data_IF_737583236119
#
_entry.id   IF_737583236119
#
_cell.length_a   1.000
_cell.length_b   1.000
_cell.length_c   1.000
_cell.angle_alpha   90.00
_cell.angle_beta   90.00
_cell.angle_gamma   90.00
#
_symmetry.space_group_name_H-M   'P 1'
#
loop_
_entity.id
_entity.type
_entity.pdbx_description
1 polymer ?
#
# COMPACT_ATOMS: atom_id res chain seq x y z
N UNK A 1 12.52 -0.24 20.75
CA UNK A 1 12.42 -0.91 19.91
C UNK A 1 11.83 -2.20 20.29
N UNK A 2 11.09 -2.12 19.06
CA UNK A 2 9.85 -4.10 18.65
C UNK A 2 10.87 -4.71 18.14
N UNK A 3 11.13 -5.99 18.57
CA UNK A 3 11.82 -6.93 18.34
C UNK A 3 10.77 -8.01 17.80
N UNK A 4 10.93 -8.68 16.69
CA UNK A 4 9.53 -9.91 16.15
C UNK A 4 10.06 -11.07 15.79
N UNK A 5 9.79 -12.15 15.80
CA UNK A 5 9.66 -13.72 15.54
C UNK A 5 8.97 -13.49 14.34
N UNK A 6 9.13 -13.22 13.18
CA UNK A 6 8.21 -13.59 11.71
C UNK A 6 8.94 -15.30 11.07
N UNK A 7 7.60 -16.01 11.07
CA UNK A 7 7.43 -17.14 10.11
C UNK A 7 6.56 -16.66 8.89
N UNK A 8 6.64 -16.95 7.25
CA UNK A 8 6.29 -17.29 6.50
C UNK A 8 6.18 -18.73 5.86
N UNK A 9 5.12 -19.30 5.66
CA UNK A 9 5.27 -20.67 4.94
C UNK A 9 3.95 -20.40 3.72
N UNK A 10 4.48 -20.65 2.49
CA UNK A 10 3.91 -20.74 1.22
C UNK A 10 3.95 -22.24 0.68
N UNK A 11 2.52 -22.56 0.40
CA UNK A 11 2.70 -23.97 -0.64
C UNK A 11 2.01 -23.52 -1.79
N UNK A 12 2.52 -24.06 -2.63
CA UNK A 12 2.43 -24.50 -3.79
C UNK A 12 2.07 -25.94 -5.13
N UNK A 13 1.27 -25.96 -5.98
CA UNK A 13 1.19 -27.34 -6.63
C UNK A 13 1.54 -26.62 -8.13
N UNK A 14 2.54 -27.23 -8.75
CA UNK A 14 2.55 -26.72 -10.41
C UNK A 14 2.31 -27.63 -10.90
N UNK A 15 1.24 -27.77 -11.46
CA UNK A 15 0.67 -28.75 -13.00
C UNK A 15 1.14 -27.97 -14.20
N UNK A 16 2.12 -27.06 -14.02
CA UNK A 16 2.68 -26.68 -15.85
C UNK A 16 3.87 -28.03 -15.36
N UNK A 17 4.04 -28.62 -16.73
CA UNK A 17 4.54 -29.42 -17.36
C UNK A 17 6.06 -29.23 -17.24
N UNK A 18 6.17 -27.79 -17.78
CA UNK A 18 7.37 -26.68 -18.72
C UNK A 18 7.83 -26.18 -16.88
N UNK A 19 7.13 -26.29 -15.63
CA UNK A 19 7.35 -25.85 -14.37
C UNK A 19 6.63 -24.18 -14.30
N UNK A 20 6.83 -23.13 -13.25
CA UNK A 20 6.14 -22.08 -13.02
C UNK A 20 7.06 -20.80 -12.67
N UNK A 21 7.21 -19.63 -13.26
CA UNK A 21 7.84 -18.96 -12.55
C UNK A 21 6.88 -18.24 -11.81
N UNK A 22 8.00 -17.62 -10.47
CA UNK A 22 7.06 -17.04 -9.48
C UNK A 22 8.01 -15.65 -9.30
N UNK A 23 7.61 -14.67 -8.19
CA UNK A 23 8.21 -13.64 -8.14
C UNK A 23 7.15 -13.09 -6.54
N UNK A 24 8.17 -13.22 -5.73
CA UNK A 24 7.56 -12.88 -4.27
C UNK A 24 8.10 -12.17 -3.79
N UNK A 25 7.81 -11.46 -2.73
CA UNK A 25 7.88 -9.90 -2.00
C UNK A 25 7.52 -10.77 -0.58
N UNK A 26 8.09 -11.64 -0.15
CA UNK A 26 8.03 -11.73 1.64
C UNK A 26 9.05 -11.86 2.60
N UNK A 27 10.16 -11.03 2.33
CA UNK A 27 11.06 -10.46 2.92
C UNK A 27 11.09 -9.45 3.50
N UNK A 28 11.59 -9.29 5.14
CA UNK A 28 11.70 -8.31 5.39
C UNK A 28 12.04 -7.23 5.28
N UNK A 29 11.65 -6.25 4.66
CA UNK A 29 12.19 -4.52 4.10
C UNK A 29 13.79 -4.44 5.04
N UNK A 30 14.39 -4.17 4.67
CA UNK A 30 15.36 -3.12 5.03
C UNK A 30 15.20 -1.70 5.36
N UNK A 31 15.31 -0.65 5.96
CA UNK A 31 14.83 0.57 5.97
C UNK A 31 15.43 1.21 7.79
N UNK A 32 15.37 2.47 7.47
CA UNK A 32 15.93 3.30 8.36
C UNK A 32 15.21 3.10 9.51
N UNK A 33 13.92 2.47 9.63
CA UNK A 33 13.00 1.94 11.20
C UNK A 33 12.76 0.75 11.29
N UNK A 34 13.70 -0.19 10.30
CA UNK A 34 13.21 -1.80 10.68
C UNK A 34 14.73 -2.29 9.97
N UNK A 35 15.25 -3.05 11.14
CA UNK A 35 16.69 -4.06 10.25
C UNK A 35 16.29 -5.61 10.54
N UNK A 36 16.78 -6.46 9.45
CA UNK A 36 16.98 -7.61 9.81
C UNK A 36 17.88 -8.44 10.30
N UNK A 37 17.79 -8.79 11.42
CA UNK A 37 18.65 -9.12 12.47
C UNK A 37 19.46 -10.71 11.87
N UNK A 38 18.04 -11.48 11.83
CA UNK A 38 18.99 -12.81 11.18
C UNK A 38 17.42 -12.62 10.42
N UNK A 39 17.89 -13.99 9.38
CA UNK A 39 16.78 -14.21 8.07
C UNK A 39 17.36 -15.70 7.46
N UNK A 40 16.44 -16.83 6.90
CA UNK A 40 16.90 -17.81 6.39
C UNK A 40 15.48 -17.85 5.29
N UNK A 41 15.67 -18.14 4.30
CA UNK A 41 14.81 -18.80 3.42
C UNK A 41 14.87 -20.01 2.94
N UNK A 42 13.98 -21.00 2.74
CA UNK A 42 14.13 -22.31 2.01
C UNK A 42 13.26 -22.57 1.22
N UNK A 43 13.96 -23.00 0.17
CA UNK A 43 12.92 -23.92 -1.27
C UNK A 43 12.69 -25.20 -1.04
N UNK A 44 11.46 -26.21 -0.87
CA UNK A 44 11.29 -27.70 -0.84
C UNK A 44 12.40 -28.41 -2.21
N UNK A 45 12.11 -27.15 -3.35
CA UNK A 45 12.82 -27.71 -4.73
C UNK A 45 14.50 -27.08 -4.66
N UNK A 46 15.39 -28.30 -5.52
CA UNK A 46 16.67 -27.83 -5.21
C UNK A 46 16.99 -26.85 -6.28
N UNK A 47 16.10 -25.38 -6.13
CA UNK A 47 16.72 -24.31 -7.15
C UNK A 47 16.81 -23.55 -6.77
N UNK A 48 17.78 -22.49 -7.71
CA UNK A 48 18.75 -21.14 -7.22
C UNK A 48 17.53 -20.00 -7.09
N UNK A 49 17.13 -19.28 -5.98
CA UNK A 49 16.69 -18.17 -6.09
C UNK A 49 17.02 -16.97 -6.59
N UNK A 50 16.79 -16.36 -7.89
CA UNK A 50 17.70 -14.69 -7.91
C UNK A 50 16.64 -13.92 -6.83
N UNK A 51 17.48 -12.81 -6.65
CA UNK A 51 17.24 -12.32 -5.15
C UNK A 51 17.27 -10.52 -5.75
N UNK A 52 16.80 -9.50 -5.59
CA UNK A 52 17.11 -8.16 -5.45
C UNK A 52 16.42 -7.31 -5.06
N UNK A 53 16.72 -6.25 -4.59
CA UNK A 53 16.40 -5.02 -4.01
C UNK A 53 16.11 -4.12 -4.37
N UNK A 54 15.27 -3.46 -4.56
CA UNK A 54 14.58 -1.86 -5.02
C UNK A 54 15.47 -1.05 -4.16
N UNK A 55 16.08 -0.10 -4.85
CA UNK A 55 16.61 0.86 -3.86
C UNK A 55 15.92 2.26 -2.95
N UNK A 56 14.58 2.13 -3.84
CA UNK A 56 13.55 3.63 -3.82
C UNK A 56 12.49 2.90 -2.37
N UNK A 57 12.22 1.69 -2.83
CA UNK A 57 11.17 1.15 -1.85
C UNK A 57 11.67 0.58 -0.88
N UNK A 58 13.36 -0.12 -0.98
CA UNK A 58 13.72 -0.89 -0.06
C UNK A 58 12.95 -2.54 0.01
N UNK A 59 12.17 -2.68 -1.03
CA UNK A 59 11.34 -3.69 -1.13
C UNK A 59 11.95 -5.21 -1.57
N UNK A 60 12.23 -6.48 -1.33
CA UNK A 60 12.96 -7.19 -1.91
C UNK A 60 12.52 -8.36 -2.36
N UNK A 61 13.09 -8.77 -3.57
CA UNK A 61 11.81 -9.68 -4.49
C UNK A 61 12.29 -11.16 -4.65
N UNK A 62 11.90 -11.82 -4.60
CA UNK A 62 13.03 -13.80 -4.70
C UNK A 62 12.10 -13.61 -6.42
N UNK A 63 12.51 -14.17 -7.36
CA UNK A 63 12.34 -14.73 -8.76
C UNK A 63 13.21 -16.61 -8.76
N UNK A 64 12.15 -16.81 -8.98
CA UNK A 64 12.34 -18.22 -8.75
C UNK A 64 11.31 -19.40 -9.97
N UNK A 65 12.16 -20.07 -10.74
CA UNK A 65 11.02 -20.98 -11.54
C UNK A 65 11.36 -22.56 -10.73
N UNK A 66 10.72 -23.13 -10.69
CA UNK A 66 10.12 -23.96 -9.96
C UNK A 66 9.21 -25.08 -10.62
N UNK A 67 10.29 -26.63 -11.10
CA UNK A 67 9.70 -28.21 -11.57
C UNK A 67 8.63 -27.93 -11.25
N UNK A 68 7.56 -28.85 -11.88
CA UNK A 68 6.04 -30.06 -11.61
C UNK A 68 6.21 -30.26 -10.30
N UNK A 69 4.93 -30.14 -10.07
CA UNK A 69 4.59 -30.88 -8.41
C UNK A 69 5.06 -29.43 -7.31
N UNK A 70 4.84 -30.13 -6.53
CA UNK A 70 4.88 -28.97 -4.45
C UNK A 70 6.37 -28.24 -4.62
N UNK A 71 5.83 -27.05 -4.30
CA UNK A 71 6.72 -25.96 -4.43
C UNK A 71 6.47 -25.57 -3.21
N UNK A 72 7.55 -25.61 -1.52
CA UNK A 72 7.13 -25.22 -0.49
C UNK A 72 8.05 -23.96 -0.32
N UNK A 73 7.75 -22.66 0.07
CA UNK A 73 8.12 -21.80 0.43
C UNK A 73 8.34 -21.18 1.47
N UNK A 74 9.45 -20.77 2.77
CA UNK A 74 9.57 -21.20 3.99
C UNK A 74 10.61 -19.78 4.12
N UNK A 75 9.83 -18.85 5.07
CA UNK A 75 10.90 -17.66 5.26
C UNK A 75 10.79 -17.11 6.69
N UNK A 76 11.77 -16.82 7.78
CA UNK A 76 12.00 -16.66 8.67
C UNK A 76 12.74 -15.78 9.24
N UNK A 77 12.43 -14.26 10.01
CA UNK A 77 13.34 -13.52 10.05
C UNK A 77 13.02 -13.28 11.73
N UNK A 78 14.37 -12.57 11.97
CA UNK A 78 14.09 -11.79 13.48
C UNK A 78 14.34 -10.45 13.13
N UNK A 79 13.18 -9.62 13.41
CA UNK A 79 13.01 -7.99 12.70
C UNK A 79 13.17 -7.17 13.72
N UNK A 80 13.85 -6.00 13.91
CA UNK A 80 13.46 -5.16 14.80
C UNK A 80 13.05 -3.72 14.41
N UNK A 81 12.60 -3.14 14.93
CA UNK A 81 11.62 -1.94 14.33
C UNK A 81 11.88 -0.68 15.34
N UNK A 82 12.12 0.31 14.43
CA UNK A 82 12.26 1.39 15.63
C UNK A 82 11.35 2.69 14.63
N UNK A 83 10.11 2.53 15.04
CA UNK A 83 9.46 3.98 14.93
C UNK A 83 9.43 4.86 15.43
N UNK A 84 9.61 6.41 14.74
CA UNK A 84 9.43 7.12 14.88
C UNK A 84 8.10 7.99 15.44
N UNK A 85 7.97 8.58 15.62
CA UNK A 85 6.89 9.13 17.13
C UNK A 85 7.04 10.62 16.67
N UNK A 86 5.58 11.15 15.97
CA UNK A 86 5.50 12.27 16.32
C UNK A 86 4.36 13.32 16.76
N UNK A 87 3.51 14.06 17.05
CA UNK A 87 2.78 14.53 17.92
C UNK A 87 1.55 14.99 16.16
N UNK A 88 0.38 13.93 16.60
CA UNK A 88 -0.50 14.21 15.33
C UNK A 88 -0.58 15.32 14.99
N UNK A 89 -0.96 16.61 16.03
CA UNK A 89 -1.71 17.86 15.58
C UNK A 89 -0.55 19.02 14.93
N UNK A 90 0.84 17.96 14.93
CA UNK A 90 2.25 19.01 14.64
C UNK A 90 2.32 18.30 13.04
N UNK A 91 1.50 17.53 12.57
CA UNK A 91 1.77 16.97 11.15
C UNK A 91 0.82 17.49 10.15
N UNK A 92 1.82 18.54 9.38
CA UNK A 92 0.86 19.33 8.21
C UNK A 92 0.77 18.52 6.98
N UNK A 93 -0.31 18.61 5.95
CA UNK A 93 0.22 18.05 4.80
C UNK A 93 0.75 19.32 3.79
N UNK A 94 1.74 18.93 3.01
CA UNK A 94 2.63 19.48 2.17
C UNK A 94 2.35 20.09 0.99
N UNK A 95 2.42 21.23 0.38
CA UNK A 95 1.68 22.07 -0.60
C UNK A 95 2.59 20.97 -1.85
N UNK A 96 1.87 20.39 -2.95
CA UNK A 96 2.38 19.83 -4.05
C UNK A 96 3.45 20.39 -4.46
N UNK A 97 3.95 21.89 -4.38
CA UNK A 97 5.36 22.69 -5.21
C UNK A 97 6.38 22.53 -4.11
N UNK A 98 5.97 22.19 -2.63
CA UNK A 98 7.29 21.39 -1.94
C UNK A 98 7.40 20.20 -1.37
N UNK A 99 7.04 19.46 -2.51
CA UNK A 99 6.52 17.72 -2.34
C UNK A 99 8.42 17.60 -3.07
N UNK A 100 8.85 16.68 -2.57
CA UNK A 100 9.93 16.09 -3.12
C UNK A 100 9.66 15.00 -3.98
N UNK A 101 10.70 15.36 -5.29
CA UNK A 101 10.22 14.60 -6.63
C UNK A 101 9.93 12.88 -6.63
N UNK A 102 10.52 12.41 -6.03
CA UNK A 102 10.07 11.13 -5.57
C UNK A 102 8.92 10.93 -5.16
N UNK A 103 8.24 11.44 -4.52
CA UNK A 103 6.92 11.14 -3.47
C UNK A 103 6.04 11.64 -4.50
N UNK A 104 6.24 12.81 -5.42
CA UNK A 104 5.51 12.56 -6.63
C UNK A 104 4.37 11.66 -7.55
N UNK A 105 5.03 10.69 -7.67
CA UNK A 105 4.31 9.47 -8.37
C UNK A 105 3.49 9.24 -7.46
N UNK A 106 3.14 9.11 -5.94
CA UNK A 106 2.15 8.95 -4.99
C UNK A 106 0.79 9.78 -5.30
N UNK A 107 1.00 10.93 -5.91
CA UNK A 107 -0.57 12.27 -6.29
C UNK A 107 -1.37 10.81 -6.96
N UNK A 108 -0.65 10.13 -8.12
CA UNK A 108 -1.48 9.79 -9.36
C UNK A 108 -2.63 8.49 -9.39
N UNK A 109 -3.66 8.28 -10.00
CA UNK A 109 -4.18 7.09 -9.92
C UNK A 109 -3.19 5.90 -10.04
N UNK A 110 -3.37 4.74 -9.85
CA UNK A 110 -3.30 3.60 -9.81
C UNK A 110 -4.25 2.59 -10.26
N UNK A 111 -3.37 1.10 -10.68
CA UNK A 111 -4.19 0.15 -11.09
C UNK A 111 -5.90 -0.15 -9.71
N UNK A 112 -5.03 -0.01 -8.80
CA UNK A 112 -6.45 -0.23 -7.78
C UNK A 112 -6.31 1.01 -7.02
N UNK A 113 -6.49 1.97 -7.45
CA UNK A 113 -6.44 3.38 -6.34
C UNK A 113 -6.95 4.41 -7.42
N UNK A 114 -8.25 4.54 -7.70
CA UNK A 114 -8.32 5.29 -8.97
C UNK A 114 -8.78 6.51 -8.89
N UNK A 115 -8.11 7.75 -8.01
CA UNK A 115 -8.52 8.44 -7.38
C UNK A 115 -9.16 10.17 -8.18
N UNK A 116 -8.52 9.63 -9.75
CA UNK A 116 -9.27 10.45 -10.83
C UNK A 116 -10.58 10.68 -10.62
N UNK A 117 -11.10 9.11 -10.39
CA UNK A 117 -13.29 9.00 -10.01
C UNK A 117 -13.59 9.36 -8.89
N UNK A 118 -12.92 9.77 -7.38
CA UNK A 118 -13.39 10.20 -6.45
C UNK A 118 -12.91 11.43 -6.12
N UNK A 119 -12.54 12.45 -7.14
CA UNK A 119 -12.65 13.74 -6.83
C UNK A 119 -13.55 14.86 -5.82
N UNK A 120 -14.62 14.13 -6.71
CA UNK A 120 -15.84 14.80 -6.22
C UNK A 120 -16.25 14.35 -4.76
N UNK A 121 -16.48 12.98 -4.38
CA UNK A 121 -16.11 12.60 -3.11
C UNK A 121 -15.58 12.74 -2.52
N UNK A 122 -14.48 12.88 -2.55
CA UNK A 122 -13.38 13.25 -1.34
C UNK A 122 -13.04 14.92 -1.08
N UNK A 123 -13.57 15.20 -2.00
CA UNK A 123 -14.14 16.59 -2.16
C UNK A 123 -15.04 17.34 -1.08
N UNK A 124 -16.47 16.99 -1.60
CA UNK A 124 -17.74 16.82 -0.60
C UNK A 124 -17.44 16.65 1.02
N UNK A 125 -16.86 15.54 0.96
CA UNK A 125 -16.72 14.43 2.52
C UNK A 125 -15.32 15.31 2.94
N UNK A 126 -14.42 15.74 2.73
CA UNK A 126 -13.47 16.05 3.27
C UNK A 126 -12.76 17.47 3.27
N UNK A 127 -12.95 18.08 1.61
CA UNK A 127 -12.57 19.21 1.20
C UNK A 127 -12.68 20.47 1.98
N UNK A 128 -13.91 20.84 3.33
CA UNK A 128 -13.49 21.62 4.15
C UNK A 128 -13.17 21.26 5.91
N UNK A 129 -12.46 20.35 5.67
CA UNK A 129 -11.51 19.73 6.84
C UNK A 129 -10.38 20.15 6.75
N UNK A 130 -9.69 21.04 8.41
CA UNK A 130 -8.51 21.53 8.44
C UNK A 130 -7.37 20.16 7.48
N UNK A 131 -6.79 20.81 7.14
CA UNK A 131 -5.92 20.45 6.34
C UNK A 131 -4.55 19.39 7.13
N UNK A 132 -3.74 18.58 7.21
CA UNK A 132 -3.29 17.76 7.99
C UNK A 132 -3.68 16.69 8.36
N UNK A 133 -3.00 16.03 9.94
CA UNK A 133 -2.65 14.54 10.39
C UNK A 133 -4.33 14.10 10.47
N UNK A 134 -5.23 15.22 11.08
CA UNK A 134 -6.54 14.87 11.69
C UNK A 134 -7.71 14.61 10.09
N UNK A 135 -6.81 15.20 9.23
CA UNK A 135 -8.04 15.00 7.56
C UNK A 135 -7.85 13.69 7.03
N UNK A 136 -6.95 13.23 7.23
CA UNK A 136 -5.92 11.74 6.73
C UNK A 136 -6.74 10.34 7.80
N UNK A 137 -7.17 11.14 9.26
CA UNK A 137 -7.77 10.13 10.11
C UNK A 137 -9.05 10.33 10.11
N UNK A 138 -9.75 11.46 9.40
CA UNK A 138 -11.41 11.31 9.04
C UNK A 138 -11.23 10.56 8.17
N UNK A 139 -10.54 10.82 6.69
CA UNK A 139 -10.74 9.26 5.74
C UNK A 139 -10.55 8.32 6.55
N UNK A 140 -9.77 7.55 7.25
CA UNK A 140 -9.35 6.52 8.01
C UNK A 140 -10.75 6.17 8.16
N UNK A 141 -11.34 6.76 9.26
CA UNK A 141 -12.35 6.51 10.22
C UNK A 141 -13.75 6.49 8.95
N UNK A 142 -14.22 6.93 8.38
CA UNK A 142 -14.91 6.89 7.01
C UNK A 142 -14.77 6.29 6.50
N UNK A 143 -13.48 5.02 5.96
CA UNK A 143 -13.48 4.18 4.93
C UNK A 143 -13.79 3.05 6.32
N UNK A 144 -13.46 3.09 7.46
CA UNK A 144 -13.72 2.22 8.73
C UNK A 144 -15.48 1.71 8.46
N UNK A 145 -15.64 2.94 8.41
CA UNK A 145 -17.18 3.55 8.95
C UNK A 145 -18.01 2.90 7.41
N UNK A 146 -17.62 3.15 6.26
CA UNK A 146 -18.40 2.83 5.33
C UNK A 146 -18.31 1.29 4.70
N UNK A 147 -17.30 0.41 4.81
CA UNK A 147 -16.40 -1.14 4.41
C UNK A 147 -16.91 -1.59 5.47
N UNK A 148 -17.32 -2.97 5.68
CA UNK A 148 -17.20 -4.12 6.51
C UNK A 148 -16.48 -4.88 5.96
N UNK A 149 -15.74 -5.24 7.49
CA UNK A 149 -14.15 -6.79 6.80
C UNK A 149 -15.28 -7.54 6.86
N UNK A 150 -15.24 -8.08 5.52
CA UNK A 150 -15.18 -10.01 5.56
C UNK A 150 -14.32 -10.45 4.79
N UNK A 151 -13.92 -11.70 5.27
CA UNK A 151 -13.02 -12.02 4.89
C UNK A 151 -13.44 -13.08 3.48
N UNK A 152 -12.94 -13.36 2.14
CA UNK A 152 -13.61 -14.21 1.05
C UNK A 152 -14.33 -12.98 0.08
N UNK A 153 -14.80 -11.24 0.96
CA UNK A 153 -15.64 -11.00 -0.20
C UNK A 153 -14.67 -10.53 -1.40
N UNK A 154 -13.49 -9.95 -1.17
CA UNK A 154 -12.46 -9.68 -2.66
C UNK A 154 -11.35 -11.01 -3.09
N UNK A 155 -11.61 -10.56 -4.70
CA UNK A 155 -10.65 -10.82 -5.14
C UNK A 155 -8.79 -10.25 -6.05
N UNK A 156 -8.07 -10.63 -6.65
CA UNK A 156 -7.27 -9.67 -6.35
C UNK A 156 -7.77 -8.73 -7.79
N UNK A 157 -8.51 -8.53 -8.53
CA UNK A 157 -8.72 -7.80 -9.52
C UNK A 157 -9.72 -6.42 -9.02
N UNK A 158 -10.37 -6.47 -7.55
CA UNK A 158 -11.03 -5.42 -6.93
C UNK A 158 -9.84 -4.23 -6.50
N UNK A 159 -10.77 -3.39 -6.84
CA UNK A 159 -9.98 -1.53 -6.57
C UNK A 159 -10.82 -1.00 -5.62
N UNK A 160 -10.75 0.45 -5.54
CA UNK A 160 -10.93 1.20 -4.53
C UNK A 160 -12.38 1.08 -4.37
N UNK A 161 -12.81 1.68 -6.27
CA UNK A 161 -13.91 1.58 -6.79
C UNK A 161 -15.26 0.74 -6.20
N UNK A 162 -14.96 -0.31 -6.85
CA UNK A 162 -15.09 -1.52 -6.37
C UNK A 162 -15.99 -1.58 -4.70
N UNK A 163 -14.64 -1.78 -3.75
CA UNK A 163 -15.13 -1.88 -2.22
C UNK A 163 -16.12 -0.51 -2.09
N UNK A 164 -15.70 0.68 -2.30
CA UNK A 164 -16.89 1.87 -2.54
C UNK A 164 -18.34 1.34 -2.92
N UNK A 165 -18.34 0.74 -4.11
CA UNK A 165 -19.80 -0.14 -4.18
C UNK A 165 -20.18 -0.61 -3.26
N UNK A 166 -19.22 -1.65 -2.93
CA UNK A 166 -19.24 -3.14 -2.42
C UNK A 166 -19.98 -2.85 -0.93
N UNK A 167 -19.32 -1.91 -0.33
CA UNK A 167 -19.30 -1.52 1.00
C UNK A 167 -18.70 -3.08 1.81
N UNK A 168 -17.86 -3.72 1.53
CA UNK A 168 -17.02 -4.49 1.75
C UNK A 168 -15.76 -4.94 1.16
N UNK A 169 -14.55 -6.04 1.82
CA UNK A 169 -13.47 -6.22 2.33
C UNK A 169 -12.34 -6.66 2.92
N UNK A 170 -11.56 -6.83 2.47
CA UNK A 170 -10.31 -7.13 3.53
C UNK A 170 -8.95 -5.47 3.72
N UNK A 171 -8.16 -6.07 4.57
CA UNK A 171 -6.80 -4.83 4.66
C UNK A 171 -6.22 -4.27 3.39
N UNK A 172 -6.49 -5.09 2.18
CA UNK A 172 -5.83 -4.48 1.18
C UNK A 172 -7.00 -3.76 0.74
N UNK A 173 -8.40 -4.11 0.38
CA UNK A 173 -9.30 -3.32 0.04
C UNK A 173 -9.83 -2.03 0.67
N UNK A 174 -9.50 -2.04 2.17
CA UNK A 174 -9.37 -0.62 2.77
C UNK A 174 -8.30 0.05 2.36
N UNK A 175 -7.22 -0.51 2.63
CA UNK A 175 -6.18 0.71 1.88
C UNK A 175 -5.73 0.63 0.65
N UNK A 176 -6.45 0.50 -0.20
CA UNK A 176 -6.83 1.21 -1.70
C UNK A 176 -7.37 2.18 -1.54
N UNK A 177 -9.12 1.84 -0.71
CA UNK A 177 -9.43 3.09 -0.63
C UNK A 177 -9.35 4.48 -0.25
N UNK A 178 -8.79 4.20 1.34
CA UNK A 178 -8.14 5.09 1.70
C UNK A 178 -7.29 5.88 1.08
N UNK A 179 -6.34 5.16 0.30
CA UNK A 179 -5.10 5.74 -0.86
C UNK A 179 -5.72 6.69 -1.82
N UNK A 180 -6.60 6.17 -2.63
CA UNK A 180 -7.72 6.72 -3.51
C UNK A 180 -8.21 7.84 -3.14
N UNK A 181 -8.90 7.87 -1.95
CA UNK A 181 -9.86 8.94 -1.68
C UNK A 181 -8.33 10.08 -0.68
N UNK A 182 -7.25 9.65 -0.29
CA UNK A 182 -5.86 10.59 -0.15
C UNK A 182 -5.61 11.61 -1.25
N UNK A 183 -5.32 10.50 -2.27
CA UNK A 183 -5.15 10.98 -3.47
C UNK A 183 -5.92 12.25 -3.85
N UNK A 184 -6.88 11.64 -4.14
CA UNK A 184 -8.43 12.44 -4.81
C UNK A 184 -8.42 14.16 -4.16
N UNK A 185 -7.65 13.85 -2.59
CA UNK A 185 -7.23 15.06 -1.67
C UNK A 185 -5.77 16.05 -1.80
N UNK A 186 -4.63 15.70 -3.20
CA UNK A 186 -3.55 15.82 -3.31
C UNK A 186 -2.70 15.20 -2.53
N UNK A 187 -2.64 14.51 -1.27
CA UNK A 187 -1.60 13.59 -0.47
C UNK A 187 -1.29 12.83 -0.99
N UNK A 188 -0.34 12.78 -1.27
CA UNK A 188 0.80 11.53 -1.50
C UNK A 188 0.55 10.46 -0.72
N UNK A 189 0.25 8.77 -1.02
CA UNK A 189 -0.09 7.80 -0.48
C UNK A 189 0.21 6.96 -1.28
N UNK A 190 0.74 5.85 -0.26
CA UNK A 190 1.17 4.47 -0.90
C UNK A 190 0.59 3.60 -0.07
N UNK A 191 0.62 2.05 -0.79
CA UNK A 191 0.21 1.04 0.26
C UNK A 191 1.99 0.33 0.79
N UNK A 192 1.50 0.10 1.91
CA UNK A 192 2.41 -1.31 2.64
C UNK A 192 2.02 -2.19 2.56
N UNK A 193 2.83 -3.10 1.67
CA UNK A 193 2.76 -4.93 2.28
C UNK A 193 3.10 -5.06 3.15
N UNK A 194 2.55 -6.23 4.49
CA UNK A 194 3.17 -6.23 5.68
C UNK A 194 3.26 -7.44 6.10
N UNK A 195 2.99 -7.68 7.57
CA UNK A 195 2.35 -8.80 7.81
C UNK A 195 1.81 -8.24 9.36
N UNK A 196 0.67 -8.75 9.96
CA UNK A 196 -0.22 -8.46 11.27
C UNK A 196 0.41 -8.71 12.27
N UNK A 197 0.08 -7.87 13.76
CA UNK A 197 0.61 -8.51 15.11
C UNK A 197 -1.00 -8.04 15.65
N UNK A 198 -1.44 -8.68 16.54
CA UNK A 198 -2.10 -8.85 17.50
C UNK A 198 -3.37 -8.88 17.21
N UNK A 199 -4.09 -9.65 15.95
CA UNK A 199 -5.10 -9.34 15.28
C UNK A 199 -6.20 -10.34 16.06
N UNK A 200 -6.87 -9.74 16.38
CA UNK A 200 -8.24 -10.57 17.42
C UNK A 200 -8.18 -11.99 16.01
N UNK A 201 -8.56 -13.11 17.51
CA UNK A 201 -8.48 -14.28 17.23
C UNK A 201 -9.92 -14.80 16.13
N UNK A 202 -10.64 -13.69 16.56
CA UNK A 202 -12.15 -14.16 15.88
C UNK A 202 -11.87 -13.69 14.11
N UNK A 203 -11.05 -12.79 13.66
CA UNK A 203 -10.33 -12.41 12.26
C UNK A 203 -9.71 -14.15 11.73
N UNK A 204 -9.42 -14.77 12.42
CA UNK A 204 -9.25 -16.12 11.70
C UNK A 204 -7.50 -15.81 12.34
N UNK A 205 -6.62 -16.93 11.48
CA UNK A 205 -5.17 -16.56 11.89
C UNK A 205 -4.41 -16.06 11.44
N UNK A 206 -3.21 -15.33 11.95
CA UNK A 206 -2.15 -14.00 11.43
C UNK A 206 -2.22 -14.81 10.01
N UNK A 207 -1.99 -13.48 9.33
CA UNK A 207 -2.08 -13.06 7.76
C UNK A 207 -1.33 -12.59 6.95
N UNK A 208 -0.82 -12.11 6.03
CA UNK A 208 -0.78 -10.79 5.17
C UNK A 208 -1.17 -9.78 5.59
N UNK A 209 -0.70 -8.47 5.37
CA UNK A 209 -1.21 -7.21 6.07
C UNK A 209 -1.00 -6.27 5.29
N UNK A 210 -1.88 -5.35 4.98
CA UNK A 210 -1.93 -3.97 3.57
C UNK A 210 -2.29 -2.86 4.76
N UNK A 211 -1.82 -2.14 4.33
CA UNK A 211 -1.67 -0.74 5.09
C UNK A 211 -1.64 0.20 4.72
N UNK A 212 -2.59 1.67 5.03
CA UNK A 212 -1.64 2.90 4.45
C UNK A 212 -0.52 4.06 4.58
N UNK A 213 0.31 4.22 3.78
CA UNK A 213 0.99 5.55 4.44
C UNK A 213 0.73 6.87 3.45
N UNK A 214 0.59 7.70 3.96
CA UNK A 214 0.50 9.21 4.08
C UNK A 214 1.49 10.09 3.97
N UNK A 215 1.97 11.06 3.03
CA UNK A 215 2.99 11.51 3.26
C UNK A 215 2.96 13.29 4.02
N UNK A 216 3.14 13.38 5.02
CA UNK A 216 2.82 14.55 5.90
C UNK A 216 4.16 14.78 6.44
N UNK A 217 4.22 16.18 5.96
CA UNK A 217 5.64 16.97 6.69
C UNK A 217 7.23 16.52 5.87
N UNK A 218 7.64 15.59 6.05
CA UNK A 218 8.98 15.23 6.05
C UNK A 218 9.03 13.97 5.88
N UNK A 219 7.77 13.03 6.35
CA UNK A 219 7.80 11.48 6.33
C UNK A 219 6.72 11.09 5.81
N UNK A 220 6.31 9.44 5.75
CA UNK A 220 5.63 9.04 5.75
C UNK A 220 5.19 7.92 6.89
N UNK A 221 3.91 8.53 6.92
CA UNK A 221 3.11 8.09 8.40
C UNK A 221 2.08 6.90 8.59
N UNK A 222 2.07 6.36 9.16
CA UNK A 222 1.25 4.81 9.06
C UNK A 222 0.01 5.13 8.95
N UNK A 223 -1.45 4.34 8.29
CA UNK A 223 -2.63 4.21 8.54
C UNK A 223 -2.97 3.00 8.38
N UNK A 224 -3.78 2.60 9.19
CA UNK A 224 -4.47 1.01 9.16
C UNK A 224 -5.88 1.27 8.91
N UNK A 225 -6.56 0.92 8.05
CA UNK A 225 -8.03 1.57 8.09
C UNK A 225 -8.58 0.31 8.08
N UNK A 226 -8.35 -0.71 8.18
CA UNK A 226 -9.06 -2.19 8.44
C UNK A 226 -9.24 -2.05 10.82
N UNK A 227 -8.24 -1.45 10.86
CA UNK A 227 -8.17 -1.53 12.21
C UNK A 227 -8.23 -2.87 12.94
N UNK A 228 -7.26 -3.94 11.95
CA UNK A 228 -7.93 -5.67 12.40
C UNK A 228 -6.51 -5.51 13.03
N UNK A 229 -5.62 -4.54 13.31
CA UNK A 229 -3.82 -5.02 14.17
C UNK A 229 -3.35 -4.45 14.93
N UNK A 230 -2.00 -4.15 15.66
CA UNK A 230 -1.58 -2.88 16.23
C UNK A 230 -0.63 -2.90 15.60
N UNK A 231 -1.12 -1.43 14.94
CA UNK A 231 0.37 -0.63 14.00
C UNK A 231 1.94 -0.63 14.45
N UNK A 232 1.81 -1.04 15.28
CA UNK A 232 3.58 -0.73 16.19
C UNK A 232 3.88 -2.00 16.09
N UNK A 233 3.02 -3.35 15.70
CA UNK A 233 3.59 -4.74 15.59
C UNK A 233 3.77 -5.25 13.85
N UNK A 234 3.21 -3.90 12.80
CA UNK A 234 3.68 -4.19 11.91
C UNK A 234 4.97 -4.48 11.09
N UNK A 235 5.70 -5.41 10.38
CA UNK A 235 6.59 -5.84 9.58
C UNK A 235 6.46 -5.61 8.29
N UNK A 236 7.34 -4.41 7.91
CA UNK A 236 7.11 -4.07 6.47
C UNK A 236 7.90 -5.01 5.49
N UNK A 237 7.26 -5.53 4.57
CA UNK A 237 7.92 -6.53 3.29
C UNK A 237 8.09 -5.48 1.77
N UNK A 238 7.24 -4.48 1.54
CA UNK A 238 7.32 -3.64 0.40
C UNK A 238 6.36 -2.78 0.54
N UNK A 239 6.70 -1.70 -0.46
CA UNK A 239 6.13 -0.88 -0.88
C UNK A 239 5.53 -0.06 -1.92
N UNK A 240 4.70 0.48 -2.14
CA UNK A 240 4.23 0.70 -3.74
C UNK A 240 2.85 1.63 -3.65
N UNK A 241 2.75 1.80 -4.95
CA UNK A 241 1.43 3.02 -5.58
C UNK A 241 0.52 1.69 -5.17
N UNK A 242 0.00 0.71 -5.40
CA UNK A 242 -0.52 0.31 -4.95
C UNK A 242 -0.19 -1.34 -4.84
N UNK A 243 -1.38 -2.52 -5.00
CA UNK A 243 -1.15 -4.40 -4.85
C UNK A 243 -0.26 -4.40 -6.00
N UNK A 244 -0.37 -3.85 -7.22
CA UNK A 244 0.45 -4.59 -8.20
C UNK A 244 1.96 -3.95 -8.47
N UNK A 245 2.44 -3.56 -7.23
CA UNK A 245 3.66 -3.22 -7.16
C UNK A 245 4.41 -4.00 -5.91
N UNK A 246 3.46 -4.38 -5.19
CA UNK A 246 3.73 -5.49 -3.58
C UNK A 246 3.08 -6.81 -3.40
N UNK A 247 2.35 -7.18 -4.50
CA UNK A 247 1.74 -8.64 -4.10
C UNK A 247 2.97 -9.91 -3.54
N UNK A 248 2.92 -10.73 -2.19
CA UNK A 248 3.45 -11.70 -1.87
C UNK A 248 4.07 -12.20 -2.37
N UNK A 249 2.97 -12.69 -3.53
CA UNK A 249 3.68 -14.06 -4.70
C UNK A 249 2.89 -13.00 -6.01
N UNK A 250 3.24 -13.20 -7.09
CA UNK A 250 2.92 -13.14 -8.81
C UNK A 250 3.28 -14.76 -9.17
N UNK A 251 2.03 -15.46 -9.71
CA UNK A 251 2.03 -16.60 -10.35
C UNK A 251 2.24 -16.70 -12.13
N UNK A 252 3.40 -17.36 -12.80
CA UNK A 252 3.34 -17.33 -13.95
C UNK A 252 2.98 -18.92 -14.64
N UNK A 253 2.50 -19.00 -14.50
CA UNK A 253 1.80 -20.57 -15.51
C UNK A 253 0.54 -21.22 -14.53
N UNK A 254 0.04 -22.65 -14.73
CA UNK A 254 -0.68 -23.33 -13.63
C UNK A 254 -0.35 -23.13 -13.04
N UNK A 255 -0.60 -22.66 -11.35
CA UNK A 255 -0.45 -23.16 -10.03
C UNK A 255 -1.49 -23.42 -9.40
N UNK A 256 -1.45 -24.35 -8.27
CA UNK A 256 -2.28 -24.39 -7.45
C UNK A 256 -1.65 -23.59 -5.80
N UNK A 257 -2.21 -22.25 -5.23
CA UNK A 257 -1.48 -22.03 -4.13
C UNK A 257 -2.99 -22.73 -2.84
N UNK A 258 -1.76 -22.65 -1.85
CA UNK A 258 -2.56 -23.32 -0.76
C UNK A 258 -2.44 -21.95 0.12
N UNK A 259 -3.26 -21.85 1.38
CA UNK A 259 -3.50 -20.86 2.19
C UNK A 259 -2.64 -20.80 3.15
N UNK A 260 -1.85 -19.25 2.71
CA UNK A 260 -0.55 -18.98 4.14
C UNK A 260 -0.43 -19.32 5.33
N UNK A 261 0.51 -19.91 5.63
CA UNK A 261 0.68 -19.94 7.26
C UNK A 261 1.72 -18.33 7.80
N UNK A 262 1.34 -17.74 8.66
CA UNK A 262 1.92 -16.77 9.24
C UNK A 262 2.19 -16.63 10.68
N UNK A 263 3.39 -16.21 10.97
CA UNK A 263 2.98 -16.40 12.43
C UNK A 263 3.94 -14.77 12.71
N UNK A 264 4.30 -14.10 13.52
CA UNK A 264 4.18 -12.78 13.84
C UNK A 264 4.66 -12.94 15.54
N UNK A 265 5.79 -13.46 16.75
CA UNK A 265 5.76 -13.58 17.94
C UNK A 265 6.33 -12.12 18.08
N UNK A 266 5.93 -11.42 19.15
CA UNK A 266 7.12 -10.43 20.35
C UNK A 266 8.10 -10.92 21.06
N UNK A 267 9.85 -10.59 21.12
CA UNK A 267 10.43 -11.01 22.16
C UNK A 267 10.42 -9.91 23.09
N UNK A 268 10.42 -10.36 24.62
CA UNK A 268 10.50 -9.95 25.11
C UNK A 268 12.21 -9.93 25.99
N UNK A 269 12.46 -9.21 26.20
CA UNK A 269 13.63 -8.81 26.67
C UNK A 269 15.12 -7.95 25.72
N UNK A 270 16.35 -7.59 26.07
CA UNK A 270 17.57 -7.07 25.78
C UNK A 270 16.63 -5.41 25.32
N UNK A 271 16.08 -4.56 26.08
CA UNK A 271 15.07 -3.58 26.00
C UNK A 271 13.67 -3.36 24.53
N UNK A 272 13.65 -4.49 24.41
CA UNK A 272 12.78 -4.84 23.06
C UNK A 272 11.65 -4.53 24.31
N UNK A 273 10.10 -4.09 23.79
CA UNK A 273 9.00 -3.68 23.99
C UNK A 273 7.65 -4.45 23.00
N UNK A 274 7.00 -4.50 23.87
CA UNK A 274 5.63 -5.38 23.22
C UNK A 274 4.96 -4.14 22.34
N UNK A 275 4.32 -4.82 21.32
CA UNK A 275 4.47 -3.84 20.46
C UNK A 275 1.82 -3.16 21.03
N UNK A 276 1.92 -2.22 21.13
CA UNK A 276 0.40 -1.94 21.52
C UNK A 276 0.43 -0.53 21.15
N UNK A 277 -0.94 -0.13 21.12
CA UNK A 277 -1.92 1.07 20.22
C UNK A 277 -1.25 1.95 20.71
N UNK A 278 -0.28 2.77 19.82
CA UNK A 278 -0.50 4.53 20.61
C UNK A 278 -1.16 5.50 19.83
N UNK A 279 -0.74 6.75 20.83
CA UNK A 279 -2.30 7.67 20.07
C UNK A 279 -1.06 8.70 19.31
N UNK A 280 0.14 8.42 19.43
CA UNK A 280 1.47 9.48 18.58
C UNK A 280 1.23 8.72 16.79
N UNK A 281 1.49 9.64 15.96
CA UNK A 281 1.37 9.02 14.37
C UNK A 281 2.68 8.07 14.59
N UNK A 282 2.77 7.29 14.01
CA UNK A 282 3.92 6.12 13.62
C UNK A 282 4.15 6.75 12.03
N UNK A 283 5.71 6.76 12.06
CA UNK A 283 5.99 6.64 10.81
C UNK A 283 7.10 5.39 10.88
N UNK A 284 6.78 4.63 10.13
CA UNK A 284 8.23 3.85 9.48
C UNK A 284 8.70 3.81 8.42
N UNK A 285 9.53 5.10 8.30
CA UNK A 285 9.94 5.72 7.23
C UNK A 285 11.16 6.41 7.75
N UNK A 286 12.56 6.62 7.33
CA UNK A 286 13.30 7.95 7.63
C UNK A 286 12.09 8.66 6.70
N UNK A 287 13.32 10.28 7.33
CA UNK A 287 12.74 11.64 6.43
C UNK A 287 13.28 11.79 5.22
N UNK A 288 12.82 11.93 4.69
CA UNK A 288 13.15 12.58 2.88
C UNK A 288 13.94 13.85 2.80
N UNK A 289 14.61 13.85 2.06
CA UNK A 289 15.18 15.45 1.82
C UNK A 289 14.04 16.17 0.79
N UNK A 290 13.87 17.19 2.09
CA UNK A 290 13.12 18.28 1.53
C UNK A 290 13.74 18.37 -0.01
N UNK A 291 13.30 19.25 -0.92
CA UNK A 291 14.03 19.86 -1.98
C UNK A 291 14.35 21.24 -1.31
N UNK A 292 15.56 21.49 -1.01
CA UNK A 292 16.44 22.69 -1.04
C UNK A 292 16.33 23.58 -1.64
N UNK A 293 14.85 24.19 -1.59
CA UNK A 293 15.12 25.58 -2.40
C UNK A 293 15.22 27.04 -1.46
N UNK A 294 16.37 26.98 -1.03
CA UNK A 294 17.33 28.37 -0.99
C UNK A 294 16.71 29.39 -0.59
N UNK A 295 15.56 29.95 0.32
CA UNK A 295 14.76 30.94 0.96
C UNK A 295 14.00 30.36 2.26
N UNK A 296 14.87 30.60 2.99
CA UNK A 296 14.61 30.94 4.55
C UNK A 296 13.65 31.85 4.75
N UNK A 297 12.72 31.56 5.94
CA UNK A 297 11.19 32.28 5.91
C UNK A 297 11.92 33.66 6.07
N UNK A 298 10.94 34.28 5.54
CA UNK A 298 10.70 35.86 5.06
C UNK A 298 9.73 36.01 6.54
N UNK A 299 10.54 36.64 7.61
CA UNK A 299 9.74 37.35 8.45
C UNK A 299 8.71 38.46 7.87
N UNK A 300 7.34 38.68 8.71
CA UNK A 300 6.85 39.85 8.16
C UNK A 300 5.81 40.15 6.85
N UNK A 301 4.51 39.71 6.95
CA UNK A 301 3.45 39.74 6.39
C UNK A 301 2.00 39.75 7.56
N UNK A 302 1.66 40.86 7.70
CA UNK A 302 0.42 41.04 8.45
C UNK A 302 -0.67 40.75 7.39
N UNK A 303 -1.77 41.00 8.27
CA UNK A 303 -3.21 40.34 7.47
C UNK A 303 -3.54 41.15 6.96
N UNK A 304 -3.73 40.83 5.26
CA UNK A 304 -4.99 41.75 4.52
C UNK A 304 -5.78 41.68 4.60
N UNK A 305 -6.87 42.83 4.93
CA UNK A 305 -8.87 42.33 5.60
C UNK A 305 -8.78 41.97 4.11
N UNK A 306 -9.39 40.84 4.04
CA UNK A 306 -10.93 40.42 3.19
C UNK A 306 -11.83 41.34 2.70
N UNK A 307 -12.17 42.17 1.70
CA UNK A 307 -13.33 42.78 1.81
C UNK A 307 -14.67 42.11 1.72
N UNK A 308 -15.87 42.25 2.02
CA UNK A 308 -16.53 41.26 1.77
C UNK A 308 -17.28 41.27 0.50
N UNK A 309 -17.60 40.41 -0.01
CA UNK A 309 -17.79 40.28 -1.56
C UNK A 309 -18.24 38.78 -1.91
N UNK A 310 -19.95 38.46 -1.97
CA UNK A 310 -20.74 37.90 -2.30
C UNK A 310 -20.41 37.14 -3.72
N UNK A 311 -20.00 35.75 -3.42
CA UNK A 311 -19.22 35.49 -4.85
C UNK A 311 -18.81 33.73 -4.58
N UNK A 312 -19.56 32.50 -4.50
CA UNK A 312 -19.27 30.93 -4.37
C UNK A 312 -17.75 30.68 -5.24
N UNK A 313 -17.05 30.36 -4.43
CA UNK A 313 -15.89 29.77 -4.80
C UNK A 313 -15.67 28.64 -5.24
N UNK A 314 -15.37 28.07 -6.73
CA UNK A 314 -15.86 27.17 -7.54
C UNK A 314 -14.26 25.95 -6.94
N UNK A 315 -13.85 24.92 -6.56
CA UNK A 315 -12.69 24.27 -6.79
C UNK A 315 -12.01 23.95 -8.14
N UNK A 316 -10.27 24.71 -7.88
CA UNK A 316 -9.79 24.98 -9.63
C UNK A 316 -9.62 23.06 -9.44
N UNK A 317 -9.75 22.75 -10.42
CA UNK A 317 -9.80 21.30 -11.33
C UNK A 317 -8.66 22.00 -12.35
N UNK A 318 -7.20 20.85 -12.48
CA UNK A 318 -6.41 20.36 -12.71
C UNK A 318 -6.90 20.23 -14.34
N UNK A 319 -7.28 20.93 -15.37
CA UNK A 319 -7.97 19.63 -16.60
C UNK A 319 -6.55 19.40 -17.22
N UNK A 320 -6.36 18.09 -17.40
CA UNK A 320 -5.22 17.75 -18.70
C UNK A 320 -5.68 18.41 -20.08
N UNK A 321 -4.52 18.99 -20.29
CA UNK A 321 -4.50 19.69 -21.95
C UNK A 321 -4.36 18.21 -22.80
N UNK A 322 -4.70 16.92 -23.20
CA UNK A 322 -4.23 16.50 -24.44
C UNK A 322 -5.24 17.29 -25.64
N UNK A 323 -4.56 17.90 -26.10
CA UNK A 323 -4.53 17.93 -27.63
C UNK A 323 -4.20 16.85 -28.36
N UNK A 324 -6.07 16.55 -28.76
CA UNK A 324 -6.59 15.88 -29.88
C UNK A 324 -6.54 16.32 -31.29
N UNK A 325 -5.34 16.02 -32.13
CA UNK A 325 -4.82 15.97 -33.38
C UNK A 325 -5.28 14.89 -33.98
N UNK A 326 -6.78 14.59 -34.59
CA UNK A 326 -7.12 13.16 -34.74
C UNK A 326 -6.85 13.26 -36.67
N UNK A 327 -7.03 12.13 -37.24
CA UNK A 327 -7.00 12.03 -38.87
C UNK A 327 -8.34 11.38 -38.51
N UNK A 328 -9.09 11.51 -39.67
CA UNK A 328 -10.46 10.74 -40.83
C UNK A 328 -9.82 9.66 -41.45
N UNK A 329 -9.96 8.81 -41.90
CA UNK A 329 -10.65 7.84 -42.67
C UNK A 329 -11.02 6.34 -43.22
N UNK A 330 -12.26 6.05 -43.20
CA UNK A 330 -13.08 4.82 -44.40
C UNK A 330 -12.94 3.52 -43.97
N UNK A 331 -13.92 2.54 -44.22
CA UNK A 331 -14.05 1.46 -44.19
C UNK A 331 -14.26 0.46 -45.35
N UNK A 332 -14.11 -0.37 -45.25
CA UNK A 332 -14.27 -1.62 -45.62
C UNK A 332 -14.22 -2.67 -45.41
N UNK A 333 -15.52 -4.16 -45.45
CA UNK A 333 -15.81 -5.40 -45.15
C UNK A 333 -14.93 -6.85 -45.36
N UNK A 334 -15.15 -7.85 -44.41
CA UNK A 334 -15.31 -9.07 -44.84
C UNK A 334 -14.34 -10.15 -44.19
N UNK A 335 -15.48 -10.77 -43.63
CA UNK A 335 -14.84 -12.44 -43.48
C UNK A 335 -14.58 -13.23 -42.37
N UNK A 336 -15.27 -13.61 -41.04
CA UNK A 336 -14.63 -15.12 -41.45
C UNK A 336 -13.94 -15.54 -39.91
N UNK A 337 -14.17 -17.03 -39.53
CA UNK A 337 -13.99 -16.76 -37.63
C UNK A 337 -12.65 -17.65 -37.13
N UNK A 338 -12.18 -16.86 -36.53
CA UNK A 338 -11.06 -17.97 -36.06
C UNK A 338 -10.98 -17.91 -34.34
N UNK A 339 -10.84 -19.14 -33.64
CA UNK A 339 -10.89 -19.64 -32.73
C UNK A 339 -9.64 -18.71 -31.56
N UNK A 340 -9.96 -18.93 -30.65
CA UNK A 340 -9.22 -18.43 -29.49
C UNK A 340 -9.35 -17.45 -28.30
N UNK A 341 -8.80 -17.92 -27.11
CA UNK A 341 -8.51 -17.12 -25.55
C UNK A 341 -9.78 -17.17 -24.70
N UNK A 342 -9.82 -17.73 -23.95
CA UNK A 342 -10.59 -17.43 -22.71
C UNK A 342 -9.96 -16.65 -21.68
N UNK A 343 -10.55 -16.02 -21.58
CA UNK A 343 -9.98 -14.40 -20.03
C UNK A 343 -8.97 -15.59 -19.07
N UNK A 344 -7.95 -15.27 -18.72
CA UNK A 344 -7.17 -15.74 -17.20
C UNK A 344 -7.87 -16.11 -16.06
N UNK A 345 -8.59 -17.07 -15.41
CA UNK A 345 -8.59 -16.68 -14.41
C UNK A 345 -7.38 -16.84 -13.01
N UNK A 346 -7.73 -15.81 -12.59
CA UNK A 346 -6.92 -15.53 -10.91
C UNK A 346 -8.08 -15.68 -10.02
N UNK A 347 -8.85 -17.29 -9.76
CA UNK A 347 -9.41 -17.27 -8.61
C UNK A 347 -9.25 -16.95 -6.93
N UNK A 348 -10.30 -16.31 -6.12
CA UNK A 348 -10.17 -16.41 -4.84
C UNK A 348 -10.74 -16.93 -4.16
N UNK A 349 -9.82 -17.45 -2.96
CA UNK A 349 -10.27 -18.83 -1.82
C UNK A 349 -10.54 -20.10 -2.47
#
# INVERSE_FOLDING_TARGET
>A
MIRLELAVELGYEIDDPAGADFVFNIQAAQTACQSVARERLQLSQAVEPAQATDPATASRFVRVHAGPGELRVNYEALVDIHHHLAEPDSLEEVPVRELPLEVMPYLYPSRYCQSDRLLALAAHEFGSLVPGYSRVLAVQHWVQAQVRFLSNSSDSTTSAVDTLIERVGVCRDFAHLMIALCRALNMPARIVSGTDFGAAATLGPPDFHAYAEVYLGDRWYLFDPSGTGIPMGFVRLGTGRDAADVAFATLFGRVRAEAPRISARACTGDGAVAPHHCREALSTSGPTARAADGRGPAAGAQPHRCCTGDGAVAPHHCREALSTSGPTARAADGRGPAAGAQPHRCLPR
#
